data_IF_558805945155
#
_entry.id   IF_558805945155
#
_cell.length_a   1.000
_cell.length_b   1.000
_cell.length_c   1.000
_cell.angle_alpha   90.00
_cell.angle_beta   90.00
_cell.angle_gamma   90.00
#
_symmetry.space_group_name_H-M   'P 1'
#
loop_
_entity.id
_entity.type
_entity.pdbx_description
1 polymer ?
#
# COMPACT_ATOMS: atom_id res chain seq x y z
N UNK A 1 -13.35 -24.23 4.98
CA UNK A 1 -13.20 -23.16 6.70
C UNK A 1 -11.80 -23.33 7.57
N UNK A 2 -11.32 -22.28 6.89
CA UNK A 2 -9.79 -22.02 7.41
C UNK A 2 -9.74 -21.78 8.92
N UNK A 3 -9.81 -22.68 9.65
CA UNK A 3 -9.69 -23.20 11.39
C UNK A 3 -8.48 -22.33 11.86
N UNK A 4 -8.18 -21.75 12.42
CA UNK A 4 -7.19 -21.65 13.05
C UNK A 4 -6.74 -21.13 14.46
N UNK A 5 -7.93 -21.68 14.98
CA UNK A 5 -8.55 -21.92 16.42
C UNK A 5 -8.09 -23.36 17.15
N UNK A 6 -8.16 -24.14 15.77
CA UNK A 6 -7.38 -25.15 15.98
C UNK A 6 -6.18 -25.73 17.05
N UNK A 7 -6.13 -26.25 17.56
CA UNK A 7 -5.36 -26.93 18.71
C UNK A 7 -4.02 -26.71 17.96
N UNK A 8 -3.53 -27.31 16.68
CA UNK A 8 -2.24 -27.30 16.08
C UNK A 8 -2.12 -26.01 15.53
N UNK A 9 -2.43 -25.23 14.96
CA UNK A 9 -2.21 -23.95 14.58
C UNK A 9 -1.93 -23.18 15.90
N UNK A 10 -2.82 -23.17 16.40
CA UNK A 10 -2.35 -22.42 17.91
C UNK A 10 -1.44 -22.71 18.44
N UNK A 11 -0.99 -23.49 18.60
CA UNK A 11 0.70 -24.31 19.59
C UNK A 11 1.47 -23.72 18.34
N UNK A 12 1.69 -23.80 17.23
CA UNK A 12 2.57 -23.03 16.14
C UNK A 12 3.00 -21.69 16.39
N UNK A 13 1.27 -21.06 16.27
CA UNK A 13 1.28 -19.58 16.66
C UNK A 13 2.43 -19.25 17.99
N UNK A 14 1.74 -19.99 18.44
CA UNK A 14 2.59 -19.67 20.21
C UNK A 14 3.63 -19.77 20.39
N UNK A 15 4.44 -20.69 19.11
CA UNK A 15 6.18 -21.17 19.61
C UNK A 15 6.59 -20.03 18.97
N UNK A 16 6.02 -19.27 17.95
CA UNK A 16 7.03 -18.42 16.91
C UNK A 16 6.73 -17.00 17.54
N UNK A 17 7.96 -16.91 16.85
CA UNK A 17 8.10 -15.02 17.11
C UNK A 17 7.32 -14.03 16.08
N UNK A 18 6.75 -14.35 15.33
CA UNK A 18 5.45 -14.21 14.60
C UNK A 18 4.63 -14.91 13.60
N UNK A 19 3.30 -14.59 13.07
CA UNK A 19 2.74 -15.24 11.67
C UNK A 19 2.70 -14.72 10.60
N UNK A 20 2.42 -15.16 9.56
CA UNK A 20 2.12 -14.60 8.50
C UNK A 20 0.55 -15.22 8.06
N UNK A 21 -0.76 -14.71 7.93
CA UNK A 21 -1.58 -15.54 7.44
C UNK A 21 -2.30 -15.10 6.16
N UNK A 22 -2.23 -16.67 5.64
CA UNK A 22 -3.09 -16.25 3.93
C UNK A 22 -4.13 -16.27 4.23
N UNK A 23 -5.04 -15.89 3.48
CA UNK A 23 -6.96 -16.16 3.68
C UNK A 23 -7.60 -16.19 2.09
N UNK A 24 -8.17 -17.52 2.03
CA UNK A 24 -8.59 -17.61 1.10
C UNK A 24 -9.37 -16.56 0.31
N UNK A 25 -10.61 -16.03 1.29
CA UNK A 25 -11.48 -15.05 1.73
C UNK A 25 -10.83 -13.88 0.68
N UNK A 26 -9.39 -13.39 1.25
CA UNK A 26 -9.09 -12.20 0.49
C UNK A 26 -8.49 -12.89 -1.07
N UNK A 27 -8.24 -13.91 -1.11
CA UNK A 27 -7.65 -13.90 -2.47
C UNK A 27 -8.97 -14.48 -3.31
N UNK A 28 -10.14 -14.45 -3.00
CA UNK A 28 -11.06 -14.40 -3.55
C UNK A 28 -11.90 -13.33 -4.03
N UNK A 29 -11.26 -12.43 -3.32
CA UNK A 29 -11.37 -10.91 -3.56
C UNK A 29 -10.53 -10.34 -4.92
N UNK A 30 -9.60 -11.06 -5.22
CA UNK A 30 -7.94 -10.50 -6.12
C UNK A 30 -7.50 -9.43 -5.21
N UNK A 31 -7.16 -9.63 -3.75
CA UNK A 31 -6.18 -9.10 -3.34
C UNK A 31 -5.12 -10.25 -3.09
N UNK A 32 -3.69 -9.75 -3.84
CA UNK A 32 -2.47 -10.68 -3.30
C UNK A 32 -1.54 -9.29 -3.19
N UNK A 33 -0.52 -10.02 -2.20
CA UNK A 33 -0.85 -11.16 -1.77
C UNK A 33 -1.67 -11.11 -1.04
N UNK A 34 -2.46 -12.14 -0.94
CA UNK A 34 -3.67 -12.75 0.33
C UNK A 34 -3.28 -12.57 1.96
N UNK A 35 -2.59 -11.51 2.15
CA UNK A 35 -2.27 -11.71 3.81
C UNK A 35 -3.26 -11.01 4.16
N UNK A 36 -3.38 -11.26 5.48
CA UNK A 36 -4.28 -10.83 6.38
C UNK A 36 -3.53 -9.72 7.16
N UNK A 37 -3.88 -8.56 7.34
CA UNK A 37 -2.66 -7.76 8.11
C UNK A 37 -3.21 -8.12 9.40
N UNK A 38 -4.69 -8.04 9.90
CA UNK A 38 -5.34 -8.08 11.07
C UNK A 38 -4.96 -9.02 11.74
N UNK A 39 -4.81 -10.21 11.20
CA UNK A 39 -4.22 -11.55 12.05
C UNK A 39 -3.10 -11.82 11.87
N UNK A 40 -2.08 -11.07 10.66
CA UNK A 40 -1.04 -11.66 10.84
C UNK A 40 0.06 -10.67 12.61
N UNK A 41 0.92 -11.21 12.68
CA UNK A 41 1.61 -11.02 13.98
C UNK A 41 2.52 -10.84 13.64
N UNK A 42 3.82 -10.19 14.01
CA UNK A 42 5.48 -9.86 14.43
C UNK A 42 5.83 -9.45 15.38
N UNK A 43 6.14 -10.07 16.26
CA UNK A 43 6.67 -9.54 17.88
C UNK A 43 8.44 -8.91 17.27
N UNK A 44 9.36 -9.23 16.54
CA UNK A 44 10.07 -9.33 16.30
C UNK A 44 10.54 -8.14 15.29
N UNK A 45 9.91 -8.79 14.72
CA UNK A 45 9.88 -7.96 13.39
C UNK A 45 9.63 -6.14 13.76
N UNK A 46 9.06 -5.64 14.68
CA UNK A 46 8.26 -4.66 14.74
C UNK A 46 9.44 -3.29 15.55
N UNK A 47 9.90 -4.21 15.91
CA UNK A 47 11.04 -3.58 17.17
C UNK A 47 12.28 -3.23 16.07
N UNK A 48 12.59 -4.23 14.87
CA UNK A 48 13.53 -3.71 14.09
C UNK A 48 13.53 -2.81 12.97
N UNK A 49 12.25 -2.32 13.01
CA UNK A 49 12.08 -1.34 11.87
C UNK A 49 12.71 -0.11 12.32
N UNK A 50 12.51 0.58 11.08
CA UNK A 50 13.16 2.04 11.04
C UNK A 50 11.84 2.96 12.10
N UNK A 51 11.98 3.80 12.96
CA UNK A 51 10.67 4.51 12.98
C UNK A 51 9.73 4.95 12.09
N UNK A 52 10.06 5.78 10.87
CA UNK A 52 8.95 6.04 9.99
C UNK A 52 8.49 4.68 9.37
N UNK A 53 9.22 3.58 9.04
CA UNK A 53 8.24 2.38 8.65
C UNK A 53 7.48 2.05 9.86
N UNK A 54 7.31 2.18 11.28
CA UNK A 54 6.37 2.40 12.29
C UNK A 54 5.59 2.62 12.48
N UNK A 55 5.58 4.63 12.32
CA UNK A 55 4.67 5.03 11.92
C UNK A 55 3.71 5.22 10.88
N UNK A 56 4.04 4.21 9.58
CA UNK A 56 3.68 4.54 8.52
C UNK A 56 2.44 3.23 8.47
N UNK A 57 3.37 1.99 9.19
CA UNK A 57 2.77 0.75 9.01
C UNK A 57 1.59 1.21 10.25
N UNK A 58 1.32 1.26 11.04
CA UNK A 58 0.73 1.60 12.23
C UNK A 58 -0.66 2.59 11.58
N UNK A 59 -0.04 3.60 10.95
CA UNK A 59 -1.28 4.68 10.17
C UNK A 59 -2.25 3.96 9.38
N UNK A 60 -1.96 2.72 8.34
CA UNK A 60 -2.28 2.17 7.56
C UNK A 60 -2.45 1.19 7.92
N UNK A 61 -2.70 0.13 9.05
CA UNK A 61 -3.07 -0.94 9.83
C UNK A 61 -4.30 0.12 10.40
N UNK A 62 -4.46 1.19 10.96
CA UNK A 62 -5.63 1.72 11.77
C UNK A 62 -6.20 2.67 10.54
N UNK A 63 -6.06 2.27 9.31
CA UNK A 63 -6.83 3.02 8.10
C UNK A 63 -8.11 1.78 7.41
N UNK A 64 -6.95 0.52 7.67
CA UNK A 64 -7.78 -0.73 6.98
C UNK A 64 -8.64 -1.11 8.05
N UNK A 65 -8.44 -1.12 9.20
CA UNK A 65 -9.40 -0.87 10.03
C UNK A 65 -10.52 -0.90 9.96
N UNK A 66 -10.51 0.82 10.27
CA UNK A 66 -11.65 1.50 10.37
C UNK A 66 -12.02 1.41 9.01
N UNK A 67 -11.56 1.10 7.70
CA UNK A 67 -12.17 0.90 6.28
C UNK A 67 -13.22 -0.36 6.57
N UNK A 68 -12.87 -1.56 7.28
CA UNK A 68 -13.42 -2.56 7.22
C UNK A 68 -14.42 -2.53 8.43
N UNK A 69 -14.63 -1.93 9.19
CA UNK A 69 -15.61 -1.59 10.39
C UNK A 69 -16.77 -0.61 9.49
N UNK A 70 -16.42 0.56 8.58
CA UNK A 70 -17.50 0.89 8.20
C UNK A 70 -17.87 0.45 6.98
N UNK A 71 -17.54 -0.55 5.87
CA UNK A 71 -17.65 -1.25 5.07
C UNK A 71 -18.63 -2.14 5.80
N UNK A 72 -18.72 -2.74 6.81
CA UNK A 72 -19.93 -3.48 7.29
C UNK A 72 -21.18 -2.71 7.82
N UNK A 73 -20.53 -1.36 8.26
CA UNK A 73 -21.95 -0.60 8.70
C UNK A 73 -22.59 0.23 7.38
N UNK A 74 -21.24 0.23 6.48
CA UNK A 74 -22.66 0.91 5.12
C UNK A 74 -23.37 0.23 4.23
N UNK A 75 -23.71 -0.80 4.44
CA UNK A 75 -23.91 -2.40 4.46
C UNK A 75 -25.79 -2.17 4.88
N UNK A 76 -26.01 -1.42 5.78
CA UNK A 76 -26.83 -1.33 6.41
C UNK A 76 -27.82 -0.01 6.57
N UNK A 77 -27.19 1.06 5.03
CA UNK A 77 -27.86 1.70 4.92
C UNK A 77 -28.00 3.06 5.61
N UNK A 78 -27.01 3.40 6.63
CA UNK A 78 -26.73 4.49 7.08
C UNK A 78 -26.01 5.50 6.07
N UNK A 79 -26.70 6.79 6.26
CA UNK A 79 -25.88 8.06 5.35
C UNK A 79 -24.72 8.31 6.11
N UNK A 80 -23.52 8.32 5.31
CA UNK A 80 -22.03 8.48 5.58
C UNK A 80 -22.12 10.05 5.89
N UNK A 81 -21.25 10.53 6.76
CA UNK A 81 -20.38 12.21 6.47
C UNK A 81 -19.69 11.71 5.91
N UNK A 82 -19.30 13.00 4.92
CA UNK A 82 -18.43 13.46 3.93
C UNK A 82 -17.26 12.72 4.87
N UNK A 83 -16.86 12.86 6.04
CA UNK A 83 -14.70 12.49 6.51
C UNK A 83 -15.41 10.97 6.47
N UNK A 84 -16.66 10.37 6.79
CA UNK A 84 -16.66 8.66 6.49
C UNK A 84 -16.92 8.59 5.09
N UNK A 85 -17.20 8.78 4.22
CA UNK A 85 -16.67 8.70 2.83
C UNK A 85 -15.69 8.72 2.92
N UNK A 86 -14.19 10.29 2.94
CA UNK A 86 -12.80 9.96 2.34
C UNK A 86 -12.20 8.77 3.11
N UNK A 87 -12.35 8.60 4.35
CA UNK A 87 -11.80 7.55 5.07
C UNK A 87 -11.79 5.98 4.51
N UNK A 88 -13.33 6.04 4.28
CA UNK A 88 -13.87 4.64 3.28
C UNK A 88 -13.46 4.62 1.95
N UNK A 89 -12.83 5.89 0.94
CA UNK A 89 -12.15 6.59 -0.30
C UNK A 89 -10.88 5.95 -0.18
N UNK A 90 -9.73 6.45 1.15
CA UNK A 90 -8.38 6.41 1.26
C UNK A 90 -8.23 4.63 1.70
N UNK A 91 -8.88 4.06 2.58
CA UNK A 91 -9.47 3.13 2.60
C UNK A 91 -9.50 2.36 1.67
N UNK A 92 -10.26 2.29 0.62
CA UNK A 92 -9.90 0.95 -0.51
C UNK A 92 -8.76 1.77 -1.38
N UNK A 93 -8.27 2.97 -1.25
CA UNK A 93 -6.65 2.88 -2.14
C UNK A 93 -5.50 2.51 -1.52
N UNK A 94 -5.62 2.23 0.01
CA UNK A 94 -4.74 1.51 0.92
C UNK A 94 -4.75 -0.15 0.65
N UNK A 95 -5.92 -0.16 0.29
CA UNK A 95 -5.82 -2.19 0.07
C UNK A 95 -5.18 -2.17 -1.26
N UNK A 96 -5.91 -1.06 -2.22
CA UNK A 96 -5.40 -0.97 -3.72
C UNK A 96 -4.03 -0.59 -3.87
N UNK A 97 -3.20 -0.37 -3.10
CA UNK A 97 -1.84 0.64 -3.26
C UNK A 97 -0.90 -1.12 -2.63
N UNK A 98 -1.45 -1.64 -2.09
CA UNK A 98 -0.80 -3.24 -1.05
C UNK A 98 -1.10 -4.08 -2.12
N UNK A 99 -1.84 -4.17 -3.28
CA UNK A 99 -1.63 -5.17 -4.44
C UNK A 99 -0.69 -5.37 -4.88
N UNK A 100 -0.13 -6.17 -5.01
CA UNK A 100 1.26 -6.91 -5.96
C UNK A 100 1.21 -7.80 -7.25
N UNK A 101 1.52 -7.58 -7.94
CA UNK A 101 1.63 -8.73 -9.03
C UNK A 101 2.41 -9.80 -8.63
N UNK A 102 2.26 -10.73 -8.84
CA UNK A 102 3.01 -11.70 -9.08
C UNK A 102 4.29 -11.78 -9.82
N UNK A 103 5.59 -11.89 -9.13
CA UNK A 103 6.81 -11.70 -9.11
C UNK A 103 7.22 -9.84 -9.34
N UNK A 104 5.90 -9.18 -8.76
CA UNK A 104 6.60 -7.75 -8.40
C UNK A 104 7.22 -7.57 -7.17
N UNK A 105 8.69 -6.80 -7.43
CA UNK A 105 9.73 -6.78 -6.71
C UNK A 105 9.59 -5.13 -6.24
N UNK A 106 9.14 -4.63 -5.39
CA UNK A 106 8.56 -2.86 -5.30
C UNK A 106 9.87 -3.15 -3.87
N UNK A 107 10.90 -1.97 -3.87
CA UNK A 107 11.94 -0.86 -3.07
C UNK A 107 11.36 -1.03 -1.85
N UNK A 108 11.67 -1.27 -0.91
CA UNK A 108 11.46 -0.78 0.53
C UNK A 108 11.17 1.06 0.51
N UNK A 109 12.27 1.62 0.31
CA UNK A 109 11.96 3.11 -0.09
C UNK A 109 10.63 3.27 -0.69
N UNK A 110 10.71 2.69 -2.05
CA UNK A 110 9.52 3.16 -2.91
C UNK A 110 8.47 2.76 -2.47
N UNK A 111 7.87 1.72 -1.76
CA UNK A 111 6.80 1.68 -0.77
C UNK A 111 6.53 2.24 0.09
N UNK A 112 7.69 2.89 0.48
CA UNK A 112 7.17 3.86 1.58
C UNK A 112 6.96 5.28 1.08
N UNK A 113 7.06 5.44 0.47
CA UNK A 113 7.07 6.98 -0.26
C UNK A 113 5.66 6.45 -1.15
N UNK A 114 5.31 5.38 -1.99
CA UNK A 114 3.81 5.04 -2.25
C UNK A 114 2.67 5.16 -1.27
N UNK A 115 3.07 4.74 -0.35
CA UNK A 115 1.74 4.22 0.97
C UNK A 115 2.11 5.80 1.56
N UNK A 116 2.98 6.92 1.86
CA UNK A 116 3.14 8.06 2.52
C UNK A 116 2.50 8.61 1.33
N UNK A 117 2.23 8.78 0.18
CA UNK A 117 0.71 9.29 -0.53
C UNK A 117 -0.56 9.31 -0.30
N UNK A 118 -0.80 8.28 0.63
CA UNK A 118 -2.17 8.18 1.36
C UNK A 118 -2.29 9.46 2.34
N UNK A 119 -1.39 10.01 2.83
CA UNK A 119 -1.61 11.28 3.88
C UNK A 119 -1.50 12.38 2.99
N UNK A 120 -1.14 12.71 2.08
CA UNK A 120 -0.85 13.98 1.63
C UNK A 120 -2.01 14.16 0.60
N UNK A 121 -1.91 15.22 -0.49
CA UNK A 121 -3.52 15.75 -0.93
C UNK A 121 -3.46 14.94 -2.54
N UNK A 122 -2.65 14.17 -2.61
CA UNK A 122 -2.28 13.20 -3.87
C UNK A 122 -3.78 12.73 -4.39
N UNK A 123 -4.18 12.02 -3.55
CA UNK A 123 -5.53 10.80 -3.48
C UNK A 123 -6.74 11.76 -3.69
N UNK A 124 -6.52 13.31 -3.00
CA UNK A 124 -8.02 13.99 -2.34
C UNK A 124 -8.89 13.67 -3.37
N UNK A 125 -8.63 14.26 -4.89
CA UNK A 125 -9.88 14.25 -5.99
C UNK A 125 -9.53 13.01 -6.99
N UNK A 126 -8.94 11.75 -6.19
CA UNK A 126 -8.60 10.93 -7.34
C UNK A 126 -9.49 9.64 -6.73
N UNK A 127 -10.40 8.52 -7.57
CA UNK A 127 -10.75 7.65 -7.15
C UNK A 127 -9.79 6.25 -7.45
N UNK A 128 -10.77 5.16 -7.22
CA UNK A 128 -10.32 3.89 -6.95
C UNK A 128 -9.34 3.52 -8.20
N UNK A 129 -10.58 3.90 -9.49
CA UNK A 129 -10.19 3.34 -10.82
C UNK A 129 -8.79 4.08 -11.24
N UNK A 130 -8.16 5.56 -11.07
CA UNK A 130 -7.03 5.97 -10.99
C UNK A 130 -6.19 5.34 -10.61
N UNK A 131 -6.03 4.78 -9.45
CA UNK A 131 -5.21 4.00 -8.79
C UNK A 131 -4.90 2.69 -9.82
N UNK A 132 -6.03 1.94 -10.15
CA UNK A 132 -5.89 0.91 -10.99
C UNK A 132 -4.76 1.16 -12.24
N UNK A 133 -5.32 2.47 -12.76
CA UNK A 133 -4.77 2.63 -14.11
C UNK A 133 -3.44 3.01 -13.95
N UNK A 134 -3.28 3.83 -12.81
CA UNK A 134 -1.74 4.47 -12.49
C UNK A 134 -0.58 4.40 -11.78
N UNK A 135 -1.16 2.74 -11.03
CA UNK A 135 -0.18 2.54 -9.93
C UNK A 135 1.34 2.10 -10.78
N UNK A 136 1.38 1.31 -11.56
CA UNK A 136 2.47 1.18 -12.97
C UNK A 136 3.23 1.87 -12.61
N UNK A 137 2.77 3.48 -13.16
CA UNK A 137 3.23 4.43 -14.03
C UNK A 137 4.14 5.39 -12.41
N UNK A 138 3.24 5.38 -11.50
CA UNK A 138 3.66 6.28 -9.75
C UNK A 138 4.87 5.39 -9.51
N UNK A 139 4.88 4.12 -9.30
CA UNK A 139 5.82 2.92 -9.16
C UNK A 139 6.90 3.34 -10.03
N UNK A 140 6.98 3.34 -11.66
CA UNK A 140 8.06 3.80 -12.39
C UNK A 140 8.43 5.08 -11.56
N UNK A 141 7.73 6.11 -12.02
CA UNK A 141 8.00 7.77 -11.72
C UNK A 141 9.12 6.96 -10.62
N UNK A 142 8.81 6.99 -9.41
CA UNK A 142 9.31 6.96 -7.86
C UNK A 142 11.16 6.58 -7.81
N UNK A 143 10.59 5.68 -9.49
CA UNK A 143 12.06 4.27 -9.46
C UNK A 143 12.63 5.32 -10.27
N UNK A 144 12.40 5.58 -11.09
CA UNK A 144 13.60 6.65 -12.35
C UNK A 144 14.25 7.95 -12.00
N UNK A 145 13.21 8.56 -11.49
CA UNK A 145 13.33 10.66 -10.90
C UNK A 145 14.18 10.69 -10.27
N UNK A 146 14.98 11.34 -10.18
CA UNK A 146 16.38 12.01 -9.43
C UNK A 146 15.67 12.59 -7.70
N UNK A 147 14.50 12.97 -8.24
CA UNK A 147 13.84 13.37 -6.82
C UNK A 147 13.68 12.79 -5.85
N UNK A 148 13.19 11.44 -6.29
CA UNK A 148 12.46 10.57 -5.90
C UNK A 148 13.91 9.34 -5.24
N UNK A 149 14.93 9.06 -6.22
CA UNK A 149 16.40 8.77 -5.70
C UNK A 149 16.95 9.62 -4.42
N UNK A 150 16.61 11.14 -4.57
CA UNK A 150 17.17 11.97 -3.25
C UNK A 150 16.20 11.74 -1.57
N UNK A 151 14.76 11.30 -1.92
CA UNK A 151 13.84 11.02 -1.25
C UNK A 151 14.13 9.77 -0.37
N UNK A 152 14.64 8.70 -1.77
CA UNK A 152 15.21 7.26 -1.10
C UNK A 152 15.82 7.52 -0.14
N UNK A 153 17.50 8.28 -0.53
CA UNK A 153 18.17 7.90 0.25
C UNK A 153 17.86 8.36 1.27
N UNK A 154 17.23 10.01 1.64
CA UNK A 154 16.77 10.28 3.11
C UNK A 154 15.88 9.31 3.91
N UNK A 155 15.28 8.71 2.96
CA UNK A 155 14.20 7.70 3.97
C UNK A 155 14.59 7.49 4.79
N UNK A 156 16.00 6.72 5.61
CA UNK A 156 16.27 6.28 6.63
C UNK A 156 16.37 7.06 7.58
N UNK A 157 16.56 8.38 7.33
CA UNK A 157 16.72 9.78 8.53
C UNK A 157 15.22 10.97 8.96
N UNK A 158 14.76 11.14 7.67
CA UNK A 158 13.44 11.69 7.02
C UNK A 158 12.15 10.66 8.59
N UNK A 159 11.75 12.17 9.20
CA UNK A 159 10.12 11.60 9.49
C UNK A 159 9.65 11.54 9.10
N UNK A 160 7.70 11.32 8.95
CA UNK A 160 7.07 11.36 8.07
C UNK A 160 6.03 12.74 7.84
N UNK A 161 6.31 13.67 8.57
CA UNK A 161 6.04 14.90 7.74
C UNK A 161 7.36 15.71 6.71
N UNK A 162 8.30 15.43 7.10
CA UNK A 162 9.01 15.70 6.19
C UNK A 162 9.34 15.27 4.97
N UNK A 163 8.80 14.39 5.07
CA UNK A 163 8.95 13.12 3.66
C UNK A 163 7.59 13.90 3.03
N UNK A 164 6.87 14.48 4.02
CA UNK A 164 5.22 14.48 3.17
C UNK A 164 5.49 16.01 2.52
N UNK A 165 6.26 16.79 2.89
CA UNK A 165 6.34 18.17 2.86
C UNK A 165 7.51 17.97 1.39
N UNK A 166 8.11 17.11 1.21
CA UNK A 166 9.17 16.93 0.23
C UNK A 166 8.52 16.48 -0.95
N UNK A 167 7.56 15.60 -0.50
CA UNK A 167 6.34 15.02 -1.32
C UNK A 167 5.70 16.07 -2.26
N UNK A 168 5.08 16.83 -1.59
CA UNK A 168 4.13 17.75 -1.85
C UNK A 168 4.84 18.75 -3.12
N UNK A 169 5.90 18.81 -3.12
CA UNK A 169 7.27 19.53 -4.24
C UNK A 169 6.83 18.77 -5.72
N UNK A 170 6.99 17.47 -5.16
CA UNK A 170 7.05 16.36 -6.47
C UNK A 170 5.76 15.93 -7.14
N UNK A 171 4.29 16.73 -6.22
CA UNK A 171 3.45 16.01 -6.85
C UNK A 171 2.87 16.27 -8.05
N UNK A 172 3.36 17.93 -8.99
CA UNK A 172 2.83 18.33 -9.99
C UNK A 172 3.59 17.31 -11.06
N UNK A 173 4.65 17.05 -10.89
CA UNK A 173 5.25 16.28 -11.62
C UNK A 173 4.65 15.01 -11.54
N UNK A 174 4.31 14.58 -10.47
CA UNK A 174 3.94 13.51 -10.20
C UNK A 174 2.24 12.96 -11.32
N UNK A 175 1.72 13.63 -11.21
CA UNK A 175 0.77 14.18 -12.33
C UNK A 175 0.60 14.54 -13.32
N UNK A 176 1.79 15.23 -13.87
CA UNK A 176 2.09 14.83 -15.16
C UNK A 176 2.35 13.45 -16.10
N UNK A 177 3.17 12.72 -14.91
CA UNK A 177 3.75 11.34 -15.28
C UNK A 177 2.36 10.51 -15.34
N UNK A 178 1.54 10.89 -14.83
CA UNK A 178 0.19 10.11 -14.46
C UNK A 178 -0.27 9.84 -15.81
N UNK A 179 -0.93 11.53 -16.08
CA UNK A 179 -1.73 11.71 -17.62
C UNK A 179 -0.96 11.32 -19.00
N UNK A 180 0.75 11.30 -18.89
CA UNK A 180 1.42 10.84 -20.15
C UNK A 180 1.21 9.39 -20.66
N UNK A 181 0.33 9.43 -21.67
CA UNK A 181 -0.22 7.43 -22.37
C UNK A 181 0.95 7.18 -22.13
N UNK A 182 1.46 5.71 -21.90
CA UNK A 182 2.97 4.93 -21.97
C UNK A 182 2.40 4.47 -23.35
N UNK A 183 3.51 5.22 -24.24
CA UNK A 183 3.85 4.87 -25.82
C UNK A 183 4.25 3.19 -25.24
N UNK A 184 4.12 2.14 -25.41
CA UNK A 184 4.63 0.58 -25.50
C UNK A 184 5.58 0.93 -26.31
N UNK A 185 7.24 0.61 -25.36
CA UNK A 185 8.16 0.24 -25.76
C UNK A 185 8.05 -0.78 -26.55
N UNK A 186 7.79 -1.29 -27.87
CA UNK A 186 7.91 -2.37 -28.69
C UNK A 186 9.28 -2.53 -28.23
N UNK A 187 9.53 -3.96 -27.90
CA UNK A 187 10.87 -4.40 -27.73
C UNK A 187 10.87 -5.68 -28.82
N UNK A 188 11.32 -4.50 -30.33
CA UNK A 188 11.71 -5.52 -31.21
C UNK A 188 13.26 -5.17 -31.32
N UNK A 189 13.85 -6.36 -30.25
CA UNK A 189 14.73 -7.18 -30.52
C UNK A 189 14.76 -8.58 -31.64
N UNK A 190 14.71 -8.27 -32.83
CA UNK A 190 14.73 -9.13 -33.63
C UNK A 190 15.76 -10.44 -33.55
N UNK A 191 15.44 -11.83 -33.88
CA UNK A 191 16.25 -12.69 -34.00
C UNK A 191 16.95 -12.81 -35.24
N UNK A 192 18.50 -12.53 -34.80
CA UNK A 192 19.41 -12.81 -36.11
C UNK A 192 20.19 -13.77 -35.43
N UNK A 193 19.85 -15.31 -36.30
CA UNK A 193 21.04 -16.12 -36.70
C UNK A 193 21.24 -16.97 -34.89
#
# INVERSE_FOLDING_TARGET
MENFTALIPTNIMSMTDGHILFSASLRSQGQYPAIDPERSVTRVGHQTQRPLHKVLADKIRSLIAIYHELERFGRFGSELTPETQKLLKLGMIAIELLKQEQLERIDPSIQIILLSLLFSPFFDDKDLEFVRKNKSKILRYFRDSPEAKLIGNKILTIDLDSLLDNLKQSLPNLEKACRTESTPQSNSQSQKL
#
